data_IF_236388647128
#
_entry.id   IF_236388647128
#
_cell.length_a   1.000
_cell.length_b   1.000
_cell.length_c   1.000
_cell.angle_alpha   90.00
_cell.angle_beta   90.00
_cell.angle_gamma   90.00
#
_symmetry.space_group_name_H-M   'P 1'
#
loop_
_entity.id
_entity.type
_entity.pdbx_description
1 polymer ?
#
# COMPACT_ATOMS: atom_id res chain seq x y z
N UNK A 1 16.92 11.33 -6.24
CA UNK A 1 15.75 11.60 -5.84
C UNK A 1 16.02 12.46 -3.95
N UNK A 2 15.65 13.99 -3.95
CA UNK A 2 15.56 14.34 -2.78
C UNK A 2 15.42 13.50 -1.43
N UNK A 3 15.20 13.33 -0.44
CA UNK A 3 14.47 12.69 0.77
C UNK A 3 13.62 13.12 1.12
N UNK A 4 13.27 14.60 1.09
CA UNK A 4 12.08 15.27 1.49
C UNK A 4 10.89 15.11 0.46
N UNK A 5 11.27 15.14 -0.79
CA UNK A 5 10.24 14.75 -2.22
C UNK A 5 10.02 13.21 -1.75
N UNK A 6 10.38 12.38 -1.43
CA UNK A 6 10.07 11.14 -1.23
C UNK A 6 9.25 11.01 0.25
N UNK A 7 9.40 11.68 0.84
CA UNK A 7 8.93 11.74 2.41
C UNK A 7 7.28 12.87 2.42
N UNK A 8 7.23 13.22 0.90
CA UNK A 8 6.02 14.32 0.72
C UNK A 8 4.97 13.01 0.15
N UNK A 9 5.49 11.90 -0.57
CA UNK A 9 5.23 11.12 -0.67
C UNK A 9 4.09 10.12 -0.37
N UNK A 10 5.12 10.05 1.04
CA UNK A 10 4.19 9.12 1.94
C UNK A 10 3.02 9.44 1.91
N UNK A 11 1.78 8.45 2.13
CA UNK A 11 0.67 8.66 2.37
C UNK A 11 -0.34 9.44 3.61
N UNK A 12 0.39 9.24 4.77
CA UNK A 12 0.06 9.98 6.24
C UNK A 12 0.37 11.55 5.34
N UNK A 13 1.22 11.93 4.66
CA UNK A 13 1.57 13.41 4.86
C UNK A 13 0.43 14.25 3.78
N UNK A 14 0.01 13.37 2.58
CA UNK A 14 -0.75 14.03 1.29
C UNK A 14 -2.21 13.69 1.62
N UNK A 15 -2.81 12.70 2.55
CA UNK A 15 -4.31 11.90 2.51
C UNK A 15 -4.55 12.86 3.70
N UNK A 16 -4.71 13.87 4.48
CA UNK A 16 -4.78 14.61 4.94
C UNK A 16 -5.29 15.64 4.22
N UNK A 17 -4.66 16.18 3.12
CA UNK A 17 -5.34 17.27 2.36
C UNK A 17 -5.88 16.97 1.23
N UNK A 18 -6.18 15.70 0.79
CA UNK A 18 -6.87 15.32 -0.41
C UNK A 18 -7.91 14.31 0.11
N UNK A 19 -8.40 14.03 1.69
CA UNK A 19 -9.25 13.23 1.81
C UNK A 19 -10.57 13.71 1.28
N UNK A 20 -10.83 14.55 0.97
CA UNK A 20 -12.29 14.70 -0.01
C UNK A 20 -12.24 14.01 -1.52
N UNK A 21 -11.20 14.35 -2.09
CA UNK A 21 -10.88 13.47 -3.51
C UNK A 21 -10.60 12.31 -3.42
N UNK A 22 -10.08 11.44 -2.47
CA UNK A 22 -9.48 10.23 -2.13
C UNK A 22 -10.39 9.36 -1.92
N UNK A 23 -10.41 8.02 -1.69
CA UNK A 23 -10.92 6.84 -1.35
C UNK A 23 -10.19 6.48 0.24
N UNK A 24 -11.47 6.67 0.61
CA UNK A 24 -11.66 6.57 2.65
C UNK A 24 -10.12 5.20 2.59
N UNK A 25 -9.57 5.83 3.36
CA UNK A 25 -8.54 4.94 4.07
C UNK A 25 -7.65 5.07 5.28
N UNK A 26 -7.63 4.15 6.16
CA UNK A 26 -7.14 3.96 7.22
C UNK A 26 -6.46 4.09 7.48
N UNK A 27 -5.06 4.94 8.52
CA UNK A 27 -3.63 4.93 8.59
C UNK A 27 -3.69 4.62 10.03
N UNK A 28 -2.81 3.70 9.84
CA UNK A 28 -1.92 3.51 11.42
C UNK A 28 -0.88 3.12 11.20
N UNK A 29 -0.19 4.33 12.66
CA UNK A 29 1.40 3.70 12.37
C UNK A 29 2.26 2.30 12.89
N UNK A 30 2.63 1.67 12.19
CA UNK A 30 3.32 0.56 13.02
C UNK A 30 4.58 0.30 13.99
N UNK A 31 3.96 -0.52 14.96
CA UNK A 31 5.20 -0.28 16.40
C UNK A 31 6.13 -0.85 15.89
N UNK A 32 7.24 -0.56 16.20
CA UNK A 32 8.71 -1.54 15.29
C UNK A 32 8.78 -2.35 15.56
N UNK A 33 8.10 -2.83 16.97
CA UNK A 33 8.18 -4.96 16.92
C UNK A 33 7.84 -5.30 15.62
N UNK A 34 6.36 -4.55 14.90
CA UNK A 34 6.12 -5.65 13.95
C UNK A 34 6.47 -5.35 12.67
N UNK A 35 7.07 -3.76 12.87
CA UNK A 35 8.14 -3.59 11.00
C UNK A 35 9.74 -5.02 11.47
N UNK A 36 9.65 -5.00 12.65
CA UNK A 36 10.95 -6.41 12.88
C UNK A 36 10.32 -7.42 12.56
N UNK A 37 9.05 -7.94 12.91
CA UNK A 37 8.35 -9.51 12.25
C UNK A 37 8.25 -9.30 11.07
N UNK A 38 7.55 -7.83 10.30
CA UNK A 38 7.88 -8.14 8.32
C UNK A 38 9.54 -8.07 8.15
N UNK A 39 10.55 -7.98 8.74
CA UNK A 39 11.84 -8.46 8.25
C UNK A 39 12.57 -9.45 8.51
N UNK A 40 11.91 -10.01 9.06
CA UNK A 40 12.34 -11.66 10.22
C UNK A 40 12.08 -12.80 8.75
N UNK A 41 13.04 -13.06 8.07
CA UNK A 41 12.56 -14.10 6.87
C UNK A 41 13.10 -15.46 7.50
N UNK A 42 13.50 -15.55 8.96
CA UNK A 42 13.80 -16.72 9.29
C UNK A 42 12.79 -17.06 10.25
N UNK A 43 12.45 -16.37 11.17
CA UNK A 43 10.86 -17.06 12.14
C UNK A 43 9.43 -17.13 11.71
N UNK A 44 8.98 -18.06 12.06
CA UNK A 44 7.80 -18.67 11.84
C UNK A 44 6.56 -17.46 11.67
N UNK A 45 5.53 -18.06 10.50
CA UNK A 45 4.32 -17.28 10.60
C UNK A 45 3.62 -16.89 11.54
N UNK A 46 4.03 -15.76 12.69
CA UNK A 46 3.27 -16.19 13.54
C UNK A 46 1.89 -16.07 13.60
N UNK A 47 0.90 -16.47 13.65
CA UNK A 47 -1.11 -16.62 13.75
C UNK A 47 -1.16 -15.87 14.65
N UNK A 48 -2.36 -15.05 14.91
CA UNK A 48 -3.42 -14.61 15.89
C UNK A 48 -4.00 -16.14 16.59
N UNK A 49 -3.66 -16.61 18.22
CA UNK A 49 -3.98 -17.02 18.79
C UNK A 49 -5.50 -17.92 18.32
N UNK A 50 -6.14 -17.14 17.80
CA UNK A 50 -7.56 -17.62 17.16
C UNK A 50 -7.66 -18.75 16.54
N UNK A 51 -6.83 -18.37 15.02
CA UNK A 51 -6.12 -19.56 14.13
C UNK A 51 -5.85 -20.75 14.51
N UNK A 52 -4.80 -20.94 15.87
CA UNK A 52 -4.22 -21.91 16.41
C UNK A 52 -4.61 -23.14 17.21
N UNK A 53 -6.21 -22.49 17.63
CA UNK A 53 -6.69 -23.45 18.36
C UNK A 53 -6.95 -25.13 17.82
N UNK A 54 -6.59 -25.70 18.15
CA UNK A 54 -6.62 -26.82 17.71
C UNK A 54 -7.97 -27.87 17.95
N UNK A 55 -8.73 -27.42 18.41
CA UNK A 55 -9.76 -27.90 18.73
C UNK A 55 -11.17 -27.63 17.80
N UNK A 56 -11.23 -29.31 16.84
CA UNK A 56 -11.54 -29.83 16.07
C UNK A 56 -13.62 -29.74 15.83
N UNK A 57 -14.27 -28.67 17.19
CA UNK A 57 -15.13 -28.13 17.27
C UNK A 57 -15.33 -26.78 17.20
N UNK A 58 -14.33 -25.96 17.41
CA UNK A 58 -14.17 -24.40 17.14
C UNK A 58 -15.48 -24.61 15.64
N UNK A 59 -14.87 -24.89 14.91
CA UNK A 59 -15.49 -24.84 13.41
C UNK A 59 -16.39 -24.58 13.01
N UNK A 60 -17.60 -24.59 14.25
CA UNK A 60 -19.00 -24.25 13.78
C UNK A 60 -19.52 -22.31 14.38
N UNK A 61 -18.35 -21.86 14.76
CA UNK A 61 -18.44 -20.38 14.56
C UNK A 61 -17.86 -19.92 13.58
N UNK A 62 -17.91 -20.22 12.44
CA UNK A 62 -16.86 -19.27 11.64
C UNK A 62 -17.37 -17.88 11.50
N UNK A 63 -16.35 -17.02 11.99
CA UNK A 63 -16.57 -15.38 11.93
C UNK A 63 -15.75 -15.15 10.79
N UNK A 64 -16.14 -14.95 9.90
CA UNK A 64 -15.47 -14.54 8.09
C UNK A 64 -14.33 -13.16 8.72
N UNK A 65 -14.87 -12.66 9.90
CA UNK A 65 -13.97 -11.32 9.96
C UNK A 65 -12.65 -11.13 10.37
N UNK A 66 -12.54 -12.36 10.62
CA UNK A 66 -11.22 -12.92 11.81
C UNK A 66 -10.40 -13.29 10.99
N UNK A 67 -10.61 -13.48 9.47
CA UNK A 67 -9.75 -14.72 8.88
C UNK A 67 -9.07 -13.54 7.72
N UNK A 68 -10.01 -12.26 7.66
CA UNK A 68 -9.00 -11.49 6.57
C UNK A 68 -7.91 -10.92 7.30
N UNK A 69 -7.80 -10.69 8.35
CA UNK A 69 -6.73 -10.18 9.09
C UNK A 69 -5.15 -11.18 9.05
N UNK A 70 -5.36 -12.40 9.12
CA UNK A 70 -4.37 -13.38 8.13
C UNK A 70 -3.66 -12.97 7.31
N UNK A 71 -4.87 -12.90 5.96
CA UNK A 71 -4.73 -12.48 4.29
C UNK A 71 -4.05 -11.01 4.48
N UNK A 72 -4.15 -10.01 5.56
CA UNK A 72 -3.14 -8.82 4.97
C UNK A 72 -2.07 -8.83 5.33
N UNK A 73 -1.77 -9.59 6.92
CA UNK A 73 -0.08 -9.94 7.47
C UNK A 73 0.74 -10.94 6.23
N UNK A 74 -0.03 -11.93 5.54
CA UNK A 74 0.72 -12.83 4.73
C UNK A 74 0.77 -12.15 3.11
N UNK A 75 0.26 -11.28 2.96
CA UNK A 75 0.32 -10.62 1.31
C UNK A 75 1.38 -9.63 1.50
N UNK A 76 1.31 -9.14 2.72
CA UNK A 76 2.25 -8.01 3.39
C UNK A 76 3.75 -8.74 3.09
N UNK A 77 3.77 -9.41 4.32
CA UNK A 77 5.07 -10.10 4.39
C UNK A 77 5.91 -11.20 3.16
N UNK A 78 5.20 -11.35 2.17
CA UNK A 78 5.31 -11.97 0.61
C UNK A 78 5.69 -10.96 -0.40
N UNK A 79 5.27 -9.65 -0.07
CA UNK A 79 5.42 -8.51 -1.03
C UNK A 79 7.11 -7.87 -1.00
N UNK A 80 7.84 -7.97 -1.98
CA UNK A 80 9.10 -7.37 -2.58
C UNK A 80 8.95 -6.58 -2.37
N UNK A 81 7.56 -5.36 -2.54
CA UNK A 81 7.17 -3.90 -2.78
C UNK A 81 7.77 -3.42 -1.24
N UNK A 82 6.81 -4.07 -0.39
CA UNK A 82 6.55 -4.03 1.38
C UNK A 82 7.82 -3.81 1.59
N UNK A 83 8.93 -5.08 1.39
CA UNK A 83 9.98 -5.07 1.88
C UNK A 83 10.93 -4.35 1.30
N UNK A 84 10.83 -3.37 0.48
CA UNK A 84 11.70 -2.15 -0.43
C UNK A 84 11.17 -1.30 0.60
N UNK A 85 9.94 -0.81 0.56
CA UNK A 85 9.65 0.42 1.13
C UNK A 85 10.39 0.55 2.89
N UNK A 86 10.23 -0.87 3.85
CA UNK A 86 10.44 -1.01 5.16
C UNK A 86 12.55 -1.06 4.99
N UNK A 87 13.32 -1.26 3.87
CA UNK A 87 14.49 -1.27 4.05
C UNK A 87 15.47 -0.66 2.86
N UNK A 88 14.49 -0.04 1.94
CA UNK A 88 15.14 0.23 0.65
C UNK A 88 14.99 1.62 0.38
N UNK A 89 13.89 2.03 1.15
CA UNK A 89 12.62 3.53 0.59
C UNK A 89 13.74 4.79 0.19
N UNK A 90 14.71 5.07 1.08
CA UNK A 90 15.91 5.50 0.84
C UNK A 90 16.97 5.23 -0.20
N UNK A 91 17.27 4.31 -0.91
CA UNK A 91 18.50 4.13 -1.36
C UNK A 91 18.72 4.73 -2.48
N UNK A 92 17.48 5.45 -3.43
CA UNK A 92 17.53 6.02 -4.36
C UNK A 92 17.98 8.10 -3.68
N UNK A 93 17.83 8.12 -2.91
CA UNK A 93 18.02 9.31 -2.39
C UNK A 93 19.82 9.79 -2.06
N UNK A 94 19.62 11.34 -2.99
CA UNK A 94 21.48 11.49 -2.86
C UNK A 94 21.63 11.72 -2.16
N UNK A 95 21.02 12.27 -0.78
CA UNK A 95 20.91 13.67 0.43
C UNK A 95 20.80 12.57 1.40
N UNK A 96 20.70 11.29 1.47
CA UNK A 96 19.76 10.49 2.47
C UNK A 96 21.05 10.06 3.64
N UNK A 97 20.43 10.66 4.83
CA UNK A 97 20.71 10.62 6.14
C UNK A 97 20.98 9.40 6.73
N UNK A 98 19.74 8.17 6.67
CA UNK A 98 18.83 7.00 7.18
C UNK A 98 19.22 6.23 6.11
N UNK A 99 19.20 4.57 5.83
CA UNK A 99 18.45 3.91 4.59
C UNK A 99 17.41 3.57 5.23
N UNK A 100 16.92 3.98 6.05
CA UNK A 100 15.29 3.77 6.02
C UNK A 100 14.19 4.54 6.62
N UNK A 101 12.76 4.79 6.51
CA UNK A 101 12.43 5.88 7.68
C UNK A 101 12.32 5.32 9.16
N UNK A 102 12.43 6.50 10.20
CA UNK A 102 11.58 6.21 11.38
C UNK A 102 10.40 5.51 11.88
N UNK A 103 9.71 6.02 10.74
CA UNK A 103 8.26 5.59 11.17
C UNK A 103 7.56 4.84 10.53
N UNK A 104 6.64 3.95 10.31
CA UNK A 104 5.88 3.35 8.93
C UNK A 104 4.29 2.99 9.74
N UNK A 105 3.55 3.62 8.49
CA UNK A 105 2.78 3.42 8.72
C UNK A 105 2.01 2.27 7.56
N UNK A 106 1.13 1.69 8.35
CA UNK A 106 -0.15 0.69 7.29
C UNK A 106 -1.51 1.14 6.52
N UNK A 107 -1.25 1.91 5.39
CA UNK A 107 -2.92 2.13 4.89
C UNK A 107 -3.88 0.94 4.78
N UNK A 108 -5.18 1.00 5.09
CA UNK A 108 -6.31 0.08 4.43
C UNK A 108 -6.86 0.86 4.02
N UNK A 109 -7.27 0.42 3.20
CA UNK A 109 -8.25 1.44 1.38
C UNK A 109 -9.02 0.24 0.79
N UNK A 110 -10.51 0.68 0.92
CA UNK A 110 -11.42 -0.02 0.98
C UNK A 110 -11.08 -0.14 -0.90
N UNK A 111 -11.04 -1.58 -1.41
CA UNK A 111 -11.16 -1.72 -2.76
C UNK A 111 -12.36 -2.17 -3.76
N UNK A 112 -12.10 -1.29 -5.12
CA UNK A 112 -13.63 -0.95 -5.74
C UNK A 112 -12.64 -1.05 -7.08
N UNK A 113 -13.48 -1.86 -7.99
CA UNK A 113 -12.92 -1.97 -9.40
C UNK A 113 -13.84 -0.67 -10.18
N UNK A 114 -12.37 0.24 -10.71
CA UNK A 114 -12.42 1.57 -11.54
C UNK A 114 -11.07 1.38 -12.60
N UNK A 115 -11.94 2.42 -13.53
CA UNK A 115 -10.61 2.98 -14.35
C UNK A 115 -10.21 3.91 -13.77
N UNK A 116 -8.43 3.31 -13.66
CA UNK A 116 -7.22 4.20 -13.30
C UNK A 116 -5.97 4.78 -14.56
N UNK A 117 -6.22 6.12 -14.15
CA UNK A 117 -4.99 7.03 -14.77
C UNK A 117 -3.95 7.17 -14.22
N UNK A 118 -2.88 7.57 -14.84
CA UNK A 118 -1.76 8.62 -14.19
C UNK A 118 -1.66 9.24 -14.69
N UNK A 119 -1.36 10.75 -14.06
CA UNK A 119 -1.63 12.08 -14.47
C UNK A 119 0.16 12.23 -14.16
N UNK A 120 0.51 13.40 -15.29
CA UNK A 120 1.96 13.47 -14.74
C UNK A 120 2.26 15.06 -14.40
N UNK A 121 2.36 15.60 -13.27
CA UNK A 121 2.28 17.23 -13.04
C UNK A 121 3.86 17.62 -13.49
N UNK A 122 4.22 19.00 -13.74
CA UNK A 122 5.85 19.70 -13.56
C UNK A 122 5.49 21.04 -13.76
N UNK A 123 5.76 21.89 -12.51
CA UNK A 123 5.72 23.05 -12.40
C UNK A 123 4.14 23.12 -12.26
N UNK A 124 3.39 22.71 -11.55
CA UNK A 124 1.80 22.93 -11.24
C UNK A 124 1.36 22.81 -12.34
N UNK A 125 1.62 22.66 -13.46
CA UNK A 125 0.80 22.13 -14.74
C UNK A 125 0.79 20.65 -14.99
N UNK A 126 -0.38 20.62 -15.34
CA UNK A 126 -0.44 18.64 -16.26
C UNK A 126 0.12 19.26 -17.43
N UNK A 127 0.89 17.68 -17.36
CA UNK A 127 1.89 18.11 -18.64
C UNK A 127 1.29 16.20 -19.65
N UNK A 128 0.65 15.35 -18.89
CA UNK A 128 -0.04 14.57 -19.60
C UNK A 128 -0.95 13.42 -18.54
N UNK A 129 -1.61 12.55 -19.06
CA UNK A 129 -2.62 11.91 -18.71
C UNK A 129 -2.30 10.35 -19.11
N UNK A 130 -1.90 9.32 -19.00
CA UNK A 130 -2.37 7.53 -19.46
C UNK A 130 -3.05 6.59 -18.88
N UNK A 131 -3.22 5.72 -19.26
CA UNK A 131 -4.35 4.91 -18.82
C UNK A 131 -3.20 3.85 -17.75
N UNK A 132 -3.31 3.69 -16.69
CA UNK A 132 -2.70 2.76 -15.53
C UNK A 132 -2.53 1.25 -16.37
N UNK A 133 -3.07 1.19 -16.41
CA UNK A 133 -3.92 -0.64 -16.98
C UNK A 133 -2.93 -0.67 -18.39
N UNK A 134 -2.52 -1.83 -18.30
CA UNK A 134 -1.35 -2.12 -19.69
C UNK A 134 -1.83 -3.16 -20.41
N UNK A 135 -2.59 -3.98 -19.81
CA UNK A 135 -3.38 -5.15 -20.67
C UNK A 135 -4.34 -5.20 -21.08
N UNK A 136 -4.89 -3.63 -21.03
CA UNK A 136 -6.63 -3.95 -21.49
C UNK A 136 -6.39 -2.29 -22.21
N UNK A 137 -7.19 -2.23 -23.12
CA UNK A 137 -7.84 -0.64 -23.67
C UNK A 137 -9.04 -0.21 -23.31
N UNK A 138 -9.94 0.69 -22.82
CA UNK A 138 -10.66 1.34 -22.43
C UNK A 138 -11.25 1.83 -23.34
N UNK A 139 -12.37 1.28 -24.59
CA UNK A 139 -13.16 1.24 -25.40
C UNK A 139 -13.71 2.73 -26.05
N UNK A 140 -14.16 3.36 -24.61
CA UNK A 140 -15.15 4.43 -24.60
C UNK A 140 -13.67 5.81 -24.79
N UNK A 141 -12.46 5.65 -24.43
CA UNK A 141 -11.54 6.60 -24.82
C UNK A 141 -11.30 6.10 -26.48
N UNK A 142 -11.37 5.76 -26.88
CA UNK A 142 -10.99 5.43 -28.40
C UNK A 142 -12.29 6.12 -29.06
N UNK A 143 -13.38 5.74 -28.76
CA UNK A 143 -14.51 6.40 -29.26
C UNK A 143 -14.82 7.89 -29.06
N UNK A 144 -14.20 8.42 -27.75
CA UNK A 144 -14.47 9.85 -27.17
C UNK A 144 -13.18 10.79 -28.59
N UNK A 145 -12.19 9.90 -28.74
CA UNK A 145 -11.20 10.99 -29.08
C UNK A 145 -11.46 10.88 -30.96
N UNK A 146 -12.31 9.98 -31.82
CA UNK A 146 -12.84 10.31 -32.76
C UNK A 146 -14.14 11.97 -32.96
N UNK A 147 -14.53 11.56 -31.96
CA UNK A 147 -15.23 12.76 -31.94
C UNK A 147 -14.86 13.97 -31.30
N UNK A 148 -13.99 14.61 -31.08
CA UNK A 148 -13.00 15.88 -30.90
C UNK A 148 -11.99 16.38 -32.74
#
# INVERSE_FOLDING_TARGET
>A
MKEEELNRCQIQNWYPQLKSISMKTLIHELPESFVQYFLDDCGPLILPHSILNNDAFANRIHNPDKEEDFVIVLLLRSSDSVVHDLCHAHNSCNDKTLLRPSTFFLALRKWYPSMEFRCFVRNRLLVGISQREVTGLYPVLVEEKKGS
#
